data_IF_455215077134
#
_entry.id   IF_455215077134
#
_cell.length_a   1.000
_cell.length_b   1.000
_cell.length_c   1.000
_cell.angle_alpha   90.00
_cell.angle_beta   90.00
_cell.angle_gamma   90.00
#
_symmetry.space_group_name_H-M   'P 1'
#
loop_
_entity.id
_entity.type
_entity.pdbx_description
1 polymer ?
#
# COMPACT_ATOMS: atom_id res chain seq x y z
N UNK A 1 -5.07 25.01 -24.00
CA UNK A 1 -5.18 24.45 -22.68
C UNK A 1 -4.86 23.54 -21.71
N UNK A 2 -3.44 23.90 -21.12
CA UNK A 2 -2.73 22.59 -20.52
C UNK A 2 -4.01 21.95 -19.50
N UNK A 3 -4.06 20.70 -19.81
CA UNK A 3 -4.53 20.32 -18.33
C UNK A 3 -3.54 19.80 -17.12
N UNK A 4 -2.78 20.62 -16.61
CA UNK A 4 -2.37 19.92 -15.24
C UNK A 4 -2.96 18.72 -14.63
N UNK A 5 -2.33 17.63 -14.83
CA UNK A 5 -2.75 16.52 -14.00
C UNK A 5 -2.77 16.53 -13.04
N UNK A 6 -4.01 15.87 -11.80
CA UNK A 6 -3.76 16.28 -10.50
C UNK A 6 -2.18 15.59 -9.95
N UNK A 7 -1.54 16.22 -9.08
CA UNK A 7 -0.04 15.52 -8.79
C UNK A 7 0.01 14.34 -7.56
N UNK A 8 -1.56 14.47 -6.98
CA UNK A 8 -1.68 12.79 -6.30
C UNK A 8 -3.18 12.85 -6.43
N UNK A 9 -3.70 11.49 -7.03
CA UNK A 9 -4.50 11.29 -6.41
C UNK A 9 -4.74 10.12 -4.96
N UNK A 10 -5.20 10.32 -4.64
CA UNK A 10 -5.59 10.28 -3.10
C UNK A 10 -7.10 9.61 -2.86
N UNK A 11 -8.01 9.52 -3.63
CA UNK A 11 -9.45 9.30 -3.39
C UNK A 11 -9.40 8.97 -4.78
N UNK A 12 -9.50 7.96 -5.13
CA UNK A 12 -9.97 6.40 -5.60
C UNK A 12 -9.76 5.77 -4.90
N UNK A 13 -9.85 5.58 -3.52
CA UNK A 13 -9.57 4.32 -2.52
C UNK A 13 -9.84 3.07 -3.10
N UNK A 14 -9.08 2.33 -3.32
CA UNK A 14 -9.29 1.01 -3.66
C UNK A 14 -8.78 -0.16 -2.55
N UNK A 15 -10.20 -0.22 -1.82
CA UNK A 15 -10.35 -1.22 -0.62
C UNK A 15 -10.39 -2.63 -0.78
N UNK A 16 -9.28 -3.57 -0.37
CA UNK A 16 -8.59 -4.74 -0.63
C UNK A 16 -8.78 -5.72 0.98
N UNK A 17 -10.25 -6.42 1.36
CA UNK A 17 -9.87 -6.91 2.55
C UNK A 17 -10.20 -8.28 2.14
N UNK A 18 -9.44 -9.25 2.95
CA UNK A 18 -9.58 -10.75 3.60
C UNK A 18 -8.08 -10.76 1.67
N UNK A 19 -7.21 -10.40 1.82
CA UNK A 19 -6.08 -10.80 0.50
C UNK A 19 -5.50 -11.66 1.21
N UNK A 20 -5.12 -12.49 0.49
CA UNK A 20 -3.88 -13.31 0.26
C UNK A 20 -2.22 -13.47 -0.23
N UNK A 21 -1.49 -13.95 0.31
CA UNK A 21 -0.25 -13.61 -0.42
C UNK A 21 -0.03 -13.98 -2.17
N UNK A 22 -1.31 -15.20 -2.01
CA UNK A 22 -1.31 -15.70 -3.48
C UNK A 22 -2.22 -14.75 -4.53
N UNK A 23 -2.67 -13.75 -3.72
CA UNK A 23 -3.44 -12.66 -4.39
C UNK A 23 -2.68 -11.22 -5.22
N UNK A 24 -1.19 -11.45 -4.98
CA UNK A 24 -0.33 -10.35 -4.81
C UNK A 24 -0.05 -9.96 -6.21
N UNK A 25 0.05 -10.86 -7.34
CA UNK A 25 0.01 -10.88 -8.38
C UNK A 25 -1.26 -10.12 -9.11
N UNK A 26 -2.38 -10.62 -9.12
CA UNK A 26 -3.59 -10.12 -9.59
C UNK A 26 -3.71 -8.45 -8.86
N UNK A 27 -3.14 -8.85 -7.54
CA UNK A 27 -3.28 -7.20 -7.34
C UNK A 27 -2.38 -5.96 -7.59
N UNK A 28 -1.50 -6.38 -7.92
CA UNK A 28 -0.38 -5.62 -9.10
C UNK A 28 -0.97 -5.36 -10.11
N UNK A 29 -1.08 -6.54 -10.69
CA UNK A 29 -1.51 -6.04 -12.24
C UNK A 29 -2.94 -5.37 -12.52
N UNK A 30 -3.76 -5.45 -11.67
CA UNK A 30 -5.10 -4.26 -11.50
C UNK A 30 -4.56 -3.20 -10.93
N UNK A 31 -3.78 -2.76 -10.11
CA UNK A 31 -3.40 -1.88 -9.25
C UNK A 31 -2.33 -0.85 -10.78
N UNK A 32 -1.56 -1.86 -11.52
CA UNK A 32 -0.84 -0.97 -12.39
C UNK A 32 -1.59 -0.87 -13.84
N UNK A 33 -2.72 -1.40 -13.83
CA UNK A 33 -3.74 -1.40 -15.53
C UNK A 33 -4.27 0.31 -15.54
N UNK A 34 -4.31 0.57 -13.91
CA UNK A 34 -4.83 2.02 -14.01
C UNK A 34 -3.82 3.00 -14.47
N UNK A 35 -3.78 4.23 -15.63
CA UNK A 35 -2.99 4.84 -16.19
C UNK A 35 -2.99 6.11 -15.02
N UNK A 36 -0.95 6.41 -14.98
CA UNK A 36 -0.78 7.46 -13.89
C UNK A 36 -0.72 6.90 -12.37
N UNK A 37 -0.92 5.16 -12.06
CA UNK A 37 -0.65 4.96 -11.02
C UNK A 37 0.88 4.50 -11.01
N UNK A 38 1.81 5.13 -10.42
CA UNK A 38 3.26 4.58 -10.03
C UNK A 38 3.59 4.15 -9.18
N UNK A 39 2.85 3.89 -8.02
CA UNK A 39 3.01 2.54 -7.09
C UNK A 39 1.89 2.34 -6.59
N UNK A 40 2.02 1.16 -5.54
CA UNK A 40 1.34 0.79 -4.89
C UNK A 40 1.91 0.69 -2.94
N UNK A 41 0.77 0.77 -2.42
CA UNK A 41 0.72 0.65 -1.26
C UNK A 41 0.60 -0.15 0.02
N UNK A 42 1.29 -0.66 0.77
CA UNK A 42 0.56 -1.42 2.06
C UNK A 42 0.50 -0.60 3.09
N UNK A 43 0.08 -0.07 4.03
CA UNK A 43 -0.08 0.35 5.41
C UNK A 43 -0.57 -0.42 6.24
N UNK A 44 -0.06 -0.77 7.67
CA UNK A 44 -0.34 -1.16 8.52
C UNK A 44 0.42 -1.20 10.08
N UNK A 45 0.05 -1.06 11.11
CA UNK A 45 0.14 -0.65 12.29
C UNK A 45 1.53 -1.71 12.48
N UNK A 46 2.37 -1.54 13.10
CA UNK A 46 3.60 -1.84 13.47
C UNK A 46 3.70 -2.91 14.30
N UNK A 47 2.29 -3.35 14.90
CA UNK A 47 2.13 -4.73 16.01
C UNK A 47 1.27 -5.86 14.62
N UNK A 48 0.70 -5.30 14.01
CA UNK A 48 0.46 -6.44 12.56
C UNK A 48 1.98 -7.22 12.39
N UNK A 49 2.40 -7.77 13.06
CA UNK A 49 3.51 -8.59 12.27
C UNK A 49 3.72 -9.66 11.28
N UNK A 50 1.92 -10.24 11.35
CA UNK A 50 1.17 -11.18 9.94
C UNK A 50 1.16 -10.29 9.02
N UNK A 51 0.55 -9.09 8.74
CA UNK A 51 0.23 -8.43 7.67
C UNK A 51 2.19 -7.95 7.18
N UNK A 52 3.00 -7.46 7.59
CA UNK A 52 4.21 -7.62 7.87
C UNK A 52 5.30 -7.92 6.96
N UNK A 53 4.95 -9.49 6.97
CA UNK A 53 5.45 -10.58 5.97
C UNK A 53 5.21 -10.94 4.54
N UNK A 54 3.76 -10.19 4.50
CA UNK A 54 3.20 -10.57 3.10
C UNK A 54 4.34 -9.47 2.12
N UNK A 55 3.92 -8.42 2.48
CA UNK A 55 4.68 -7.15 1.56
C UNK A 55 6.28 -7.72 1.40
N UNK A 56 6.70 -7.79 2.07
CA UNK A 56 7.88 -8.42 2.11
C UNK A 56 8.71 -9.36 1.39
N UNK A 57 7.55 -10.48 1.40
CA UNK A 57 7.46 -11.45 0.45
C UNK A 57 7.24 -11.64 -0.99
N UNK A 58 6.67 -10.14 -1.09
CA UNK A 58 5.36 -10.03 -2.85
C UNK A 58 6.37 -8.96 -3.35
N UNK A 59 8.04 -8.47 -2.72
CA UNK A 59 9.08 -7.75 -3.38
C UNK A 59 8.54 -6.20 -3.45
N UNK A 60 7.22 -5.90 -1.95
CA UNK A 60 7.25 -4.36 -2.05
C UNK A 60 8.48 -3.82 -0.84
N UNK A 61 9.07 -2.54 -0.83
CA UNK A 61 9.61 -2.15 0.19
C UNK A 61 9.46 -1.18 1.45
N UNK A 62 10.04 -1.35 2.19
CA UNK A 62 9.39 -0.65 3.20
C UNK A 62 9.90 0.96 3.15
N UNK A 63 9.33 1.73 3.39
CA UNK A 63 9.29 2.60 3.22
C UNK A 63 9.43 4.20 3.66
N UNK A 64 8.59 4.01 5.14
CA UNK A 64 7.92 4.49 5.97
C UNK A 64 7.47 4.77 7.39
N UNK A 65 7.87 4.70 8.35
CA UNK A 65 7.55 4.55 9.76
C UNK A 65 6.95 6.17 10.41
N UNK A 66 5.55 5.99 10.61
CA UNK A 66 4.57 7.15 10.81
C UNK A 66 3.74 7.10 12.27
N UNK A 67 4.33 7.66 12.91
CA UNK A 67 3.91 7.65 14.32
C UNK A 67 1.47 8.07 13.81
N UNK A 68 0.64 7.43 14.28
CA UNK A 68 -0.56 7.58 14.23
C UNK A 68 -1.11 7.25 15.39
N UNK A 69 -2.48 8.18 16.00
CA UNK A 69 -3.29 7.96 17.02
C UNK A 69 -3.55 6.16 16.67
N UNK A 70 -3.74 5.33 17.63
CA UNK A 70 -3.89 4.06 17.30
C UNK A 70 -6.06 4.06 17.29
N UNK A 71 -6.36 3.31 15.71
CA UNK A 71 -7.37 3.64 16.17
C UNK A 71 -8.68 2.15 16.57
N UNK A 72 -8.08 1.41 16.87
CA UNK A 72 -8.19 -0.20 16.98
C UNK A 72 -7.41 -0.68 18.15
N UNK A 73 -7.50 -1.34 19.45
CA UNK A 73 -7.10 -2.34 20.53
C UNK A 73 -5.93 -3.35 20.03
N UNK A 74 -4.97 -2.73 20.55
CA UNK A 74 -3.71 -3.82 20.04
C UNK A 74 -2.77 -2.72 18.90
N UNK A 75 -3.34 -1.98 18.51
CA UNK A 75 -2.16 -0.86 17.59
C UNK A 75 -1.16 -0.08 18.49
N UNK A 76 -0.39 0.16 18.43
CA UNK A 76 1.00 0.48 18.87
C UNK A 76 1.36 2.17 18.40
N UNK A 77 0.40 2.68 17.28
CA UNK A 77 0.09 3.98 17.07
C UNK A 77 1.48 4.52 15.60
N UNK A 78 1.57 3.10 15.20
CA UNK A 78 3.03 3.36 14.22
C UNK A 78 2.64 2.60 12.85
N UNK A 79 2.02 3.59 11.88
CA UNK A 79 1.84 3.11 10.65
C UNK A 79 3.12 2.53 9.67
N UNK A 80 3.12 1.52 9.25
CA UNK A 80 4.50 0.87 8.62
C UNK A 80 4.09 1.00 7.34
N UNK A 81 4.96 1.87 5.92
CA UNK A 81 3.86 2.17 4.94
C UNK A 81 5.36 0.81 3.90
N UNK A 82 4.58 0.00 3.06
CA UNK A 82 5.48 -0.81 1.92
C UNK A 82 4.75 -0.50 1.01
N UNK A 83 6.23 0.07 0.01
CA UNK A 83 5.78 0.33 -1.26
C UNK A 83 6.24 -0.70 -2.29
N UNK A 84 5.40 -1.07 -3.71
CA UNK A 84 5.93 -1.64 -4.76
C UNK A 84 5.81 -0.40 -6.17
N UNK A 85 7.06 0.03 -6.48
CA UNK A 85 6.61 0.96 -7.89
C UNK A 85 6.63 -0.29 -9.12
N UNK A 86 5.97 0.95 -10.17
CA UNK A 86 5.71 0.07 -11.23
C UNK A 86 6.94 -0.53 -12.13
N UNK A 87 6.98 -1.80 -12.46
CA UNK A 87 7.70 -2.32 -13.12
C UNK A 87 7.97 -1.57 -14.50
N UNK A 88 9.85 -1.21 -14.55
CA UNK A 88 9.98 -0.98 -15.84
C UNK A 88 9.42 -1.55 -17.08
#
# INVERSE_FOLDING_TARGET
MSRIPPESVTCAAVTIRRWHIADAAALNEAGFSVDGIEALEIVHDAANTASARVPHRVGFIRVADMPVEPSAPGEVGIDVTWRLHRPL
#
